data_IF_143730090942
#
_entry.id   IF_143730090942
#
_cell.length_a   1.000
_cell.length_b   1.000
_cell.length_c   1.000
_cell.angle_alpha   90.00
_cell.angle_beta   90.00
_cell.angle_gamma   90.00
#
_symmetry.space_group_name_H-M   'P 1'
#
loop_
_entity.id
_entity.type
_entity.pdbx_description
1 polymer ?
#
# COMPACT_ATOMS: atom_id res chain seq x y z
N UNK A 1 10.60 -51.50 -32.45
CA UNK A 1 9.43 -51.43 -31.91
C UNK A 1 10.49 -50.24 -30.75
N UNK A 2 10.81 -48.94 -30.84
CA UNK A 2 11.70 -47.92 -30.22
C UNK A 2 10.67 -47.36 -29.31
N UNK A 3 11.19 -47.76 -27.98
CA UNK A 3 9.87 -46.97 -26.91
C UNK A 3 10.55 -45.83 -26.52
N UNK A 4 10.15 -44.74 -26.64
CA UNK A 4 10.69 -43.03 -26.53
C UNK A 4 9.85 -43.43 -25.22
N UNK A 5 10.72 -43.07 -24.28
CA UNK A 5 11.10 -42.73 -23.06
C UNK A 5 10.75 -41.09 -23.03
N UNK A 6 9.60 -40.24 -22.31
CA UNK A 6 9.33 -38.89 -22.21
C UNK A 6 9.66 -38.40 -20.93
N UNK A 7 10.43 -38.01 -20.83
CA UNK A 7 11.00 -37.37 -19.61
C UNK A 7 10.69 -35.91 -19.61
N UNK A 8 9.51 -36.02 -18.24
CA UNK A 8 9.52 -34.74 -18.07
C UNK A 8 10.27 -33.60 -17.70
N UNK A 9 10.23 -32.51 -17.92
CA UNK A 9 10.77 -31.17 -18.00
C UNK A 9 10.71 -30.38 -16.65
N UNK A 10 10.78 -30.72 -15.25
CA UNK A 10 10.53 -30.14 -14.38
C UNK A 10 10.94 -28.32 -14.53
N UNK A 11 10.11 -27.32 -15.36
CA UNK A 11 10.24 -26.54 -14.91
C UNK A 11 10.35 -25.88 -13.59
N UNK A 12 11.74 -25.32 -13.28
CA UNK A 12 11.69 -24.87 -11.77
C UNK A 12 11.65 -23.64 -11.48
N UNK A 13 11.07 -22.50 -11.70
CA UNK A 13 10.18 -21.72 -11.71
C UNK A 13 10.92 -21.00 -10.25
N UNK A 14 12.38 -20.68 -10.39
CA UNK A 14 12.68 -19.75 -9.55
C UNK A 14 12.00 -18.81 -9.11
N UNK A 15 11.22 -18.28 -8.20
CA UNK A 15 10.68 -17.33 -7.82
C UNK A 15 11.97 -16.10 -7.30
N UNK A 16 12.22 -15.27 -7.77
CA UNK A 16 12.94 -14.15 -7.87
C UNK A 16 12.20 -13.52 -6.67
N UNK A 17 12.30 -13.25 -5.31
CA UNK A 17 11.76 -12.51 -4.69
C UNK A 17 13.05 -11.54 -4.63
N UNK A 18 12.34 -10.45 -5.36
CA UNK A 18 12.92 -8.95 -5.31
C UNK A 18 13.02 -8.40 -3.74
N UNK A 19 13.86 -8.92 -2.94
CA UNK A 19 13.93 -8.05 -1.91
C UNK A 19 14.46 -6.58 -2.60
N UNK A 20 13.38 -5.75 -1.70
CA UNK A 20 14.04 -4.34 -1.93
C UNK A 20 15.06 -4.46 -1.05
N UNK A 21 16.05 -3.37 -1.38
CA UNK A 21 17.24 -3.18 -0.75
C UNK A 21 16.99 -2.25 0.35
N UNK A 22 16.58 -2.78 1.60
CA UNK A 22 16.59 -1.60 2.53
C UNK A 22 17.59 -0.36 2.69
N UNK A 23 16.90 0.40 2.54
CA UNK A 23 17.98 1.72 2.56
C UNK A 23 18.47 1.69 3.56
N UNK A 24 19.86 1.51 3.91
CA UNK A 24 20.56 1.58 5.60
C UNK A 24 20.74 2.54 5.66
N UNK A 25 20.64 2.70 7.25
CA UNK A 25 20.87 3.89 8.04
C UNK A 25 21.59 4.03 8.55
N UNK A 26 22.26 5.63 8.45
CA UNK A 26 23.49 5.45 9.07
C UNK A 26 23.75 6.94 9.84
N UNK A 27 23.97 7.10 10.96
CA UNK A 27 23.54 8.03 12.24
C UNK A 27 24.59 8.19 12.68
N UNK A 28 25.01 9.53 12.87
CA UNK A 28 26.20 10.18 13.30
C UNK A 28 26.07 11.27 14.71
N UNK A 29 24.79 10.93 15.45
CA UNK A 29 24.47 12.01 16.35
C UNK A 29 25.49 11.81 17.79
N UNK A 30 25.86 9.90 17.89
CA UNK A 30 26.71 9.72 18.84
C UNK A 30 28.09 10.70 18.97
N UNK A 31 28.46 10.27 17.65
CA UNK A 31 30.05 11.66 17.78
C UNK A 31 29.68 12.80 17.55
N UNK A 32 28.20 13.16 17.13
CA UNK A 32 28.24 14.83 16.99
C UNK A 32 27.79 15.23 18.62
N UNK A 33 27.28 14.26 19.21
CA UNK A 33 26.63 15.06 20.61
C UNK A 33 27.74 14.67 21.59
N UNK A 34 28.58 13.58 21.76
CA UNK A 34 29.22 13.11 23.05
C UNK A 34 30.93 12.45 22.05
N UNK A 35 30.95 12.71 21.17
CA UNK A 35 32.39 12.49 20.37
C UNK A 35 33.46 12.92 21.61
N UNK A 36 33.58 13.99 21.85
CA UNK A 36 34.75 14.34 22.59
C UNK A 36 34.46 14.43 23.97
N UNK A 37 33.49 13.80 24.12
CA UNK A 37 33.27 13.28 25.94
C UNK A 37 33.03 11.87 26.20
N UNK A 38 32.41 11.12 25.55
CA UNK A 38 32.40 9.67 25.47
C UNK A 38 32.82 9.07 23.78
N UNK A 39 33.51 9.00 23.87
CA UNK A 39 34.26 8.61 22.52
C UNK A 39 33.63 7.00 21.80
N UNK A 40 33.71 6.14 23.02
CA UNK A 40 33.32 4.53 22.81
C UNK A 40 32.00 4.53 23.26
N UNK A 41 31.23 5.71 23.59
CA UNK A 41 29.54 5.19 23.43
C UNK A 41 29.61 5.68 22.23
N UNK A 42 30.21 6.90 21.78
CA UNK A 42 29.42 7.29 20.29
C UNK A 42 29.68 6.75 19.26
N UNK A 43 31.17 5.49 18.92
CA UNK A 43 31.54 4.45 17.98
C UNK A 43 30.39 3.58 18.74
N UNK A 44 29.77 2.90 20.30
CA UNK A 44 29.03 1.92 19.71
C UNK A 44 27.59 2.22 19.77
N UNK A 45 27.37 3.57 19.47
CA UNK A 45 25.91 3.94 18.98
C UNK A 45 25.89 4.18 17.85
N UNK A 46 26.68 4.73 16.92
CA UNK A 46 26.76 5.08 15.59
C UNK A 46 26.65 4.06 14.89
N UNK A 47 27.82 2.85 15.06
CA UNK A 47 28.69 1.29 14.20
C UNK A 47 28.30 0.94 14.66
N UNK A 48 27.52 0.48 15.93
CA UNK A 48 26.95 -0.76 16.14
C UNK A 48 25.39 -0.67 16.12
N UNK A 49 25.21 0.29 17.27
CA UNK A 49 23.51 0.19 17.33
C UNK A 49 22.92 0.72 15.92
N UNK A 50 23.44 1.33 14.93
CA UNK A 50 22.71 2.10 13.91
C UNK A 50 23.14 1.76 12.76
N UNK A 51 24.41 0.70 13.41
CA UNK A 51 25.52 -0.04 11.73
C UNK A 51 24.46 -1.52 11.41
N UNK A 52 25.54 -2.18 11.11
CA UNK A 52 25.23 -3.14 10.36
C UNK A 52 24.77 -4.16 11.27
N UNK A 53 24.69 -4.22 12.76
CA UNK A 53 24.89 -5.10 13.66
C UNK A 53 23.65 -5.40 14.33
N UNK A 54 22.68 -4.06 14.51
CA UNK A 54 21.09 -3.91 14.72
C UNK A 54 19.92 -3.54 13.90
N UNK A 55 20.24 -2.09 13.48
CA UNK A 55 19.44 -1.55 12.63
C UNK A 55 19.26 -1.76 11.64
N UNK A 56 20.74 -1.97 10.82
CA UNK A 56 20.51 -2.91 9.54
C UNK A 56 20.82 -3.92 9.45
N UNK A 57 20.61 -4.89 10.31
CA UNK A 57 20.33 -6.18 10.14
C UNK A 57 19.00 -6.40 9.44
N UNK A 58 18.91 -7.35 8.04
CA UNK A 58 17.67 -7.61 7.55
C UNK A 58 16.76 -8.58 7.84
N UNK A 59 16.73 -9.25 8.96
CA UNK A 59 16.04 -9.85 9.50
C UNK A 59 14.82 -9.15 10.36
N UNK A 60 14.99 -8.10 10.41
CA UNK A 60 13.70 -7.13 10.89
C UNK A 60 14.08 -6.13 10.03
N UNK A 61 12.46 -5.20 9.40
CA UNK A 61 12.34 -4.17 8.17
C UNK A 61 12.68 -3.14 9.48
N UNK A 62 12.69 -1.98 8.85
CA UNK A 62 13.06 -0.48 9.51
C UNK A 62 11.76 -0.28 10.17
N UNK A 63 10.84 -0.79 9.38
CA UNK A 63 9.63 -0.24 10.19
C UNK A 63 9.08 -0.95 11.46
N UNK A 64 9.68 -2.62 11.33
CA UNK A 64 9.74 -3.46 13.09
C UNK A 64 9.95 -3.15 13.97
N UNK A 65 12.03 -2.66 13.73
CA UNK A 65 12.47 -1.96 14.27
C UNK A 65 12.43 -0.74 14.84
N UNK A 66 11.59 0.34 14.53
CA UNK A 66 11.00 1.58 14.99
C UNK A 66 9.95 0.64 15.62
N UNK A 67 9.01 0.30 15.57
CA UNK A 67 7.47 -0.30 16.38
C UNK A 67 8.06 -0.94 17.59
N UNK A 68 9.03 -1.72 17.77
CA UNK A 68 9.48 -2.32 19.03
C UNK A 68 10.36 -1.36 19.72
N UNK A 69 11.11 -0.52 19.59
CA UNK A 69 11.71 0.68 19.76
C UNK A 69 10.70 1.74 20.91
N UNK A 70 9.86 2.14 19.84
CA UNK A 70 8.73 2.88 20.12
C UNK A 70 8.11 2.54 21.43
N UNK A 71 7.45 1.06 21.36
CA UNK A 71 6.89 0.46 22.42
C UNK A 71 7.39 0.40 23.53
N UNK A 72 8.88 -0.28 23.36
CA UNK A 72 10.05 -0.09 24.81
C UNK A 72 10.13 1.21 25.19
N UNK A 73 10.03 2.32 24.29
CA UNK A 73 10.45 3.64 25.59
C UNK A 73 9.11 3.92 26.02
N UNK A 74 7.77 3.52 25.28
CA UNK A 74 6.37 3.50 25.92
C UNK A 74 6.65 3.12 27.00
N UNK A 75 6.79 1.31 27.18
CA UNK A 75 6.60 1.04 28.21
C UNK A 75 7.38 1.20 29.33
N UNK A 76 8.38 1.69 29.44
CA UNK A 76 9.46 2.42 30.39
C UNK A 76 9.05 3.37 30.75
N UNK A 77 8.06 4.34 30.08
CA UNK A 77 7.96 5.52 30.39
C UNK A 77 8.78 6.84 30.17
N UNK A 78 10.03 6.76 29.09
CA UNK A 78 10.41 7.48 28.52
C UNK A 78 10.08 8.13 27.62
N UNK A 79 9.13 8.99 27.60
CA UNK A 79 8.37 9.69 26.82
C UNK A 79 8.83 11.33 26.79
N UNK A 80 10.00 11.63 26.13
CA UNK A 80 10.82 12.91 26.25
C UNK A 80 11.03 13.15 24.48
N UNK A 81 12.12 13.57 24.47
CA UNK A 81 12.97 13.75 23.11
C UNK A 81 13.27 12.74 22.63
N UNK A 82 13.33 11.99 23.67
CA UNK A 82 14.19 10.61 22.29
C UNK A 82 12.95 9.93 21.97
N UNK A 83 11.92 9.98 23.04
CA UNK A 83 10.93 9.20 21.98
C UNK A 83 10.53 9.87 20.82
N UNK A 84 10.50 11.42 21.01
CA UNK A 84 9.68 11.77 19.73
C UNK A 84 10.64 11.19 18.75
N UNK A 85 12.16 11.87 18.58
CA UNK A 85 12.98 11.06 17.82
C UNK A 85 12.98 9.98 16.84
N UNK A 86 12.14 8.98 17.80
CA UNK A 86 11.59 7.48 17.62
C UNK A 86 10.48 7.69 17.00
N UNK A 87 9.91 8.29 17.30
CA UNK A 87 7.99 8.43 16.11
C UNK A 87 8.47 9.29 14.83
N UNK A 88 9.07 9.89 14.77
CA UNK A 88 9.86 10.76 13.24
C UNK A 88 10.42 9.35 12.70
N UNK A 89 11.59 9.17 13.14
CA UNK A 89 12.21 7.45 12.54
C UNK A 89 10.90 7.10 12.33
N UNK A 90 10.10 6.81 13.21
CA UNK A 90 9.31 5.54 12.70
C UNK A 90 8.38 6.06 11.59
N UNK A 91 8.23 7.17 11.21
CA UNK A 91 7.25 7.33 10.44
C UNK A 91 7.93 7.71 8.90
N UNK A 92 9.45 7.85 8.90
CA UNK A 92 9.94 7.63 7.85
C UNK A 92 10.49 6.46 7.44
N UNK A 93 10.60 5.50 8.44
CA UNK A 93 10.41 4.15 7.95
C UNK A 93 9.05 3.50 7.92
N UNK A 94 7.81 3.96 7.13
CA UNK A 94 6.61 3.75 7.03
C UNK A 94 5.68 3.14 8.03
N UNK A 95 6.01 3.51 9.02
CA UNK A 95 4.72 3.82 10.72
C UNK A 95 3.71 4.54 10.28
N UNK A 96 2.50 4.16 9.73
CA UNK A 96 1.40 4.64 9.40
C UNK A 96 0.59 5.12 10.60
N UNK A 97 -0.17 6.66 10.56
CA UNK A 97 -0.92 7.39 11.78
C UNK A 97 -1.86 5.81 12.46
N UNK A 98 -2.51 4.89 11.50
CA UNK A 98 -3.06 3.90 12.03
C UNK A 98 -2.50 3.05 12.73
N UNK A 99 -1.34 2.76 12.27
CA UNK A 99 -0.44 1.74 12.48
C UNK A 99 0.09 2.64 14.03
N UNK A 100 0.49 3.33 14.56
CA UNK A 100 1.21 4.65 15.44
C UNK A 100 -0.25 4.32 16.76
N UNK A 101 -1.33 4.80 16.14
CA UNK A 101 -2.67 4.67 17.02
C UNK A 101 -2.77 3.17 17.36
N UNK A 102 -3.03 2.54 16.56
CA UNK A 102 -3.08 1.02 17.27
C UNK A 102 -1.99 0.63 18.28
N UNK A 103 -0.59 0.61 18.10
CA UNK A 103 -0.01 0.82 18.94
C UNK A 103 0.26 0.98 19.72
N UNK A 104 -0.26 2.31 20.27
CA UNK A 104 -0.41 3.41 21.59
C UNK A 104 -2.05 3.10 22.05
N UNK A 105 -2.71 2.28 21.33
CA UNK A 105 -4.03 1.66 22.21
C UNK A 105 -3.76 0.56 22.83
N UNK A 106 -2.89 -0.17 22.29
CA UNK A 106 -2.30 -2.08 22.50
C UNK A 106 -1.36 -1.66 23.87
N UNK A 107 -0.50 -0.59 23.66
CA UNK A 107 0.07 -0.07 24.45
C UNK A 107 -0.21 0.29 25.69
N UNK A 108 -1.09 1.09 25.84
CA UNK A 108 -2.08 1.45 27.26
C UNK A 108 -2.06 0.27 28.15
N UNK A 109 -2.76 -0.97 28.19
CA UNK A 109 -2.64 -2.01 28.38
C UNK A 109 -1.78 -2.42 29.19
N UNK A 110 -0.74 -2.56 28.84
CA UNK A 110 0.24 -2.56 29.13
C UNK A 110 1.44 -1.78 29.62
N UNK A 111 1.35 -0.48 29.61
CA UNK A 111 2.17 0.29 29.56
C UNK A 111 1.52 1.25 30.49
N UNK A 112 0.60 0.73 30.45
CA UNK A 112 -0.87 1.82 31.37
C UNK A 112 -0.94 2.95 30.59
N UNK A 113 -2.53 3.62 30.94
CA UNK A 113 -2.86 4.57 30.60
C UNK A 113 -2.16 6.25 30.30
N UNK A 114 -1.58 6.82 31.69
CA UNK A 114 -1.01 7.99 31.38
C UNK A 114 0.12 7.97 30.91
N UNK A 115 1.11 6.32 30.12
CA UNK A 115 2.12 6.62 29.18
C UNK A 115 1.64 6.49 27.75
N UNK A 116 0.29 6.19 27.43
CA UNK A 116 -0.35 6.08 26.17
C UNK A 116 -0.74 7.13 25.97
N UNK A 117 -1.14 8.06 27.10
CA UNK A 117 -1.76 9.58 26.59
C UNK A 117 -0.70 10.53 26.54
N UNK A 118 0.50 10.51 27.11
CA UNK A 118 1.60 11.31 26.69
C UNK A 118 2.33 10.70 25.51
N UNK A 119 2.27 9.08 25.08
CA UNK A 119 2.67 9.44 23.73
C UNK A 119 1.78 9.76 22.81
N UNK A 120 0.46 9.42 22.80
CA UNK A 120 -0.51 10.00 21.55
C UNK A 120 0.09 11.83 21.60
N UNK A 121 0.16 12.64 22.58
CA UNK A 121 0.06 14.07 22.45
C UNK A 121 1.40 13.88 21.14
N UNK A 122 2.55 13.64 21.61
CA UNK A 122 3.61 13.54 20.46
C UNK A 122 3.42 12.96 19.49
N UNK A 123 2.73 12.01 19.48
CA UNK A 123 2.92 11.54 18.37
C UNK A 123 1.65 11.86 17.41
N UNK A 124 0.44 12.59 17.96
CA UNK A 124 -0.20 13.79 17.25
C UNK A 124 0.44 14.62 16.50
N UNK A 125 1.38 15.50 17.17
CA UNK A 125 1.88 16.25 16.27
C UNK A 125 3.36 15.86 15.18
N UNK A 126 3.68 14.59 15.57
CA UNK A 126 4.40 14.25 14.49
C UNK A 126 3.64 13.66 13.03
N UNK A 127 2.27 13.46 13.07
CA UNK A 127 1.62 12.94 12.13
C UNK A 127 0.87 14.04 11.58
N UNK A 128 0.82 15.08 12.80
CA UNK A 128 -0.08 16.18 11.74
C UNK A 128 -0.24 16.90 10.22
N UNK A 129 1.05 16.64 10.12
CA UNK A 129 0.91 16.65 8.83
C UNK A 129 0.19 16.09 7.65
N UNK A 130 -0.01 16.53 7.09
CA UNK A 130 -1.05 15.92 5.37
C UNK A 130 -0.55 14.02 5.07
N UNK A 131 -1.51 13.39 6.00
CA UNK A 131 -1.53 12.13 5.64
C UNK A 131 -1.79 11.78 4.26
N UNK A 132 -2.77 12.43 3.63
CA UNK A 132 -2.72 12.10 2.30
C UNK A 132 -1.58 11.99 1.82
N UNK A 133 -0.59 13.05 1.45
CA UNK A 133 0.26 13.08 0.86
C UNK A 133 1.56 12.06 1.33
N UNK A 134 1.31 11.68 2.52
CA UNK A 134 2.47 10.54 2.83
C UNK A 134 1.85 9.40 2.59
N UNK A 135 0.47 8.78 2.70
CA UNK A 135 -0.10 7.92 2.14
C UNK A 135 -0.12 7.65 0.90
N UNK A 136 0.07 8.57 0.25
CA UNK A 136 0.38 8.71 -1.70
C UNK A 136 1.91 8.42 -1.84
N UNK A 137 2.43 8.71 -1.17
CA UNK A 137 4.16 8.61 -1.40
C UNK A 137 4.37 7.03 -1.00
N UNK A 138 3.82 6.76 -0.14
CA UNK A 138 4.33 5.05 0.67
C UNK A 138 3.05 4.15 -0.44
N UNK A 139 1.92 4.31 -0.80
CA UNK A 139 1.43 3.74 -1.89
C UNK A 139 2.10 3.68 -2.91
N UNK A 140 2.71 4.89 -3.70
CA UNK A 140 4.32 4.91 -4.82
C UNK A 140 4.96 3.81 -4.52
N UNK A 141 5.86 3.91 -3.41
CA UNK A 141 6.72 3.13 -3.03
C UNK A 141 6.05 1.60 -2.91
N UNK A 142 5.16 1.11 -2.76
CA UNK A 142 5.15 -0.14 -2.92
C UNK A 142 4.11 -0.70 -4.36
N UNK A 143 4.43 0.22 -5.47
CA UNK A 143 4.04 0.39 -6.73
C UNK A 143 5.32 -0.04 -7.66
N UNK A 144 4.89 -0.88 -9.07
CA UNK A 144 5.85 -1.34 -9.59
C UNK A 144 5.40 0.06 -11.10
N UNK A 145 4.47 0.27 -11.41
CA UNK A 145 4.34 1.57 -11.78
C UNK A 145 3.51 3.05 -11.58
N UNK A 146 3.66 3.73 -11.80
CA UNK A 146 3.75 5.57 -11.46
C UNK A 146 2.17 5.35 -10.87
N UNK A 147 1.88 6.17 -10.18
CA UNK A 147 0.43 6.53 -9.49
C UNK A 147 0.10 7.71 -10.71
N UNK A 148 1.04 8.36 -11.54
CA UNK A 148 0.38 8.82 -12.83
C UNK A 148 0.06 10.81 -12.21
N UNK A 149 -1.08 11.29 -12.76
CA UNK A 149 -1.46 12.33 -13.15
C UNK A 149 -2.46 12.33 -12.60
N UNK A 150 -3.26 14.02 -11.57
CA UNK A 150 -4.47 13.44 -11.69
C UNK A 150 -5.70 13.56 -12.72
N UNK A 151 -6.42 12.93 -12.43
CA UNK A 151 -7.23 11.60 -13.69
C UNK A 151 -8.47 12.94 -13.85
N UNK A 152 -8.11 14.29 -14.09
CA UNK A 152 -8.83 15.37 -14.69
C UNK A 152 -10.01 15.44 -15.29
N UNK A 153 -9.73 14.60 -16.48
CA UNK A 153 -10.27 14.36 -17.71
C UNK A 153 -11.54 13.67 -17.78
N UNK A 154 -11.54 12.79 -16.76
CA UNK A 154 -12.07 11.73 -15.99
C UNK A 154 -13.09 12.29 -14.79
N UNK A 155 -12.67 13.56 -14.40
CA UNK A 155 -12.94 13.46 -12.51
C UNK A 155 -14.60 13.55 -12.62
N UNK A 156 -15.56 13.88 -13.52
CA UNK A 156 -16.78 14.10 -13.31
C UNK A 156 -17.46 12.12 -13.84
N UNK A 157 -16.98 11.72 -13.84
CA UNK A 157 -17.18 10.37 -13.83
C UNK A 157 -16.92 9.72 -13.01
N UNK A 158 -15.77 10.14 -11.60
CA UNK A 158 -15.47 9.04 -10.16
C UNK A 158 -15.88 10.23 -9.06
N UNK A 159 -16.00 9.35 -8.14
CA UNK A 159 -16.50 9.59 -6.43
C UNK A 159 -15.24 9.60 -6.15
N UNK A 160 -14.32 10.45 -5.64
CA UNK A 160 -13.12 11.04 -4.78
C UNK A 160 -12.16 11.29 -6.04
N UNK A 161 -10.92 11.04 -5.53
CA UNK A 161 -9.76 10.89 -6.51
C UNK A 161 -8.93 9.96 -6.97
N UNK A 162 -8.79 10.04 -8.32
CA UNK A 162 -8.14 8.65 -8.98
C UNK A 162 -6.75 9.75 -9.79
N UNK A 163 -6.06 8.34 -9.84
CA UNK A 163 -5.00 9.64 -11.10
C UNK A 163 -4.40 8.60 -12.29
N UNK A 164 -3.75 8.71 -13.22
CA UNK A 164 -3.86 8.22 -14.02
C UNK A 164 -2.45 8.25 -14.84
N UNK A 165 -1.51 7.16 -15.30
CA UNK A 165 -0.47 6.71 -15.97
C UNK A 165 -0.62 5.90 -17.10
N UNK A 166 -0.75 6.14 -18.13
CA UNK A 166 -0.99 5.73 -19.38
C UNK A 166 0.80 5.00 -19.06
N UNK A 167 0.30 3.24 -19.73
CA UNK A 167 1.76 2.72 -19.93
C UNK A 167 2.33 2.26 -21.33
N UNK A 168 0.86 2.13 -22.29
CA UNK A 168 1.65 1.90 -23.54
C UNK A 168 0.06 2.45 -24.10
N UNK A 169 0.82 3.39 -25.26
CA UNK A 169 0.18 3.66 -26.03
C UNK A 169 0.13 2.64 -27.55
N UNK A 170 1.08 1.80 -28.07
CA UNK A 170 1.54 1.01 -29.02
C UNK A 170 0.41 -0.19 -28.69
N UNK A 171 0.08 -1.06 -29.77
CA UNK A 171 -0.52 -2.17 -30.11
C UNK A 171 -1.79 -2.34 -28.84
N UNK A 172 -1.31 -2.41 -27.97
CA UNK A 172 -2.69 -2.73 -26.81
C UNK A 172 -2.72 -1.33 -25.70
N UNK A 173 -3.04 -0.42 -26.01
CA UNK A 173 -3.02 0.44 -24.88
C UNK A 173 -3.78 0.17 -23.88
N UNK A 174 -2.96 0.82 -22.82
CA UNK A 174 -3.59 0.42 -21.22
C UNK A 174 -2.71 1.20 -20.31
N UNK A 175 -3.28 1.74 -19.28
CA UNK A 175 -2.67 2.77 -18.23
C UNK A 175 -3.05 1.83 -16.98
N UNK A 176 -1.77 2.37 -16.14
CA UNK A 176 -2.52 2.12 -14.85
C UNK A 176 -3.36 3.51 -13.95
N UNK A 177 -4.63 3.19 -13.09
CA UNK A 177 -5.32 3.73 -12.71
C UNK A 177 -5.46 3.43 -11.42
N UNK A 178 -5.05 4.57 -10.44
CA UNK A 178 -5.12 4.80 -9.36
C UNK A 178 -6.24 5.70 -8.51
N UNK A 179 -6.72 4.98 -7.11
CA UNK A 179 -7.85 5.54 -6.57
C UNK A 179 -7.03 5.21 -5.07
N UNK A 180 -7.61 6.56 -4.61
CA UNK A 180 -7.77 7.34 -3.07
C UNK A 180 -8.29 6.14 -1.71
N UNK A 181 -8.52 5.71 -1.46
CA UNK A 181 -9.40 5.11 -0.59
C UNK A 181 -10.84 5.75 -0.58
N UNK A 182 -11.98 5.25 -0.65
CA UNK A 182 -13.21 5.37 -1.13
C UNK A 182 -13.70 5.49 -2.26
N UNK A 183 -12.85 5.66 -3.53
CA UNK A 183 -12.80 6.35 -4.80
C UNK A 183 -13.72 5.63 -5.59
N UNK A 184 -14.40 5.88 -6.59
CA UNK A 184 -14.65 4.58 -7.57
C UNK A 184 -15.49 5.48 -8.75
N UNK A 185 -15.71 4.58 -10.02
CA UNK A 185 -16.03 5.18 -10.92
C UNK A 185 -17.65 5.12 -10.83
N UNK A 186 -18.23 5.61 -11.90
CA UNK A 186 -19.38 5.21 -12.13
C UNK A 186 -20.05 4.41 -12.73
N UNK A 187 -21.17 4.05 -12.82
CA UNK A 187 -21.73 2.71 -13.37
C UNK A 187 -21.03 2.59 -15.37
N UNK A 188 -21.06 2.10 -16.13
CA UNK A 188 -20.07 2.29 -17.69
C UNK A 188 -20.32 1.33 -18.07
N UNK A 189 -20.38 1.18 -19.52
CA UNK A 189 -20.41 0.30 -20.45
C UNK A 189 -19.12 0.58 -21.27
N UNK A 190 -17.96 -0.73 -21.72
CA UNK A 190 -17.43 -0.74 -22.76
C UNK A 190 -18.11 -1.22 -24.15
N UNK A 191 -19.03 -0.53 -24.93
CA UNK A 191 -19.60 -0.86 -26.01
C UNK A 191 -18.71 -1.37 -27.34
N UNK A 192 -19.05 -2.31 -27.95
CA UNK A 192 -18.31 -2.75 -28.92
C UNK A 192 -19.74 -3.85 -29.76
N UNK A 193 -19.67 -3.61 -31.29
CA UNK A 193 -20.38 -4.46 -31.87
C UNK A 193 -20.02 -6.27 -32.11
N UNK A 194 -18.09 -6.06 -32.09
CA UNK A 194 -17.64 -7.00 -32.00
C UNK A 194 -16.60 -6.99 -31.07
N UNK A 195 -15.69 -8.11 -30.30
CA UNK A 195 -14.92 -7.78 -29.40
C UNK A 195 -14.92 -7.48 -28.64
N UNK A 196 -14.08 -6.16 -28.28
CA UNK A 196 -14.11 -5.13 -27.28
C UNK A 196 -14.63 -5.37 -25.91
N UNK A 197 -14.90 -4.95 -24.87
CA UNK A 197 -14.76 -5.19 -23.61
C UNK A 197 -13.51 -4.34 -22.85
N UNK A 198 -13.40 -4.92 -21.73
CA UNK A 198 -11.80 -4.24 -20.70
C UNK A 198 -11.35 -5.45 -19.90
N UNK A 199 -10.00 -5.47 -19.51
CA UNK A 199 -9.68 -6.47 -18.95
C UNK A 199 -8.73 -5.50 -17.90
N UNK A 200 -9.06 -6.08 -16.71
CA UNK A 200 -8.46 -5.24 -15.37
C UNK A 200 -7.10 -6.12 -14.86
N UNK A 201 -6.16 -5.40 -13.95
CA UNK A 201 -5.47 -6.24 -13.51
C UNK A 201 -4.82 -6.05 -12.56
N UNK A 202 -4.78 -5.93 -11.38
CA UNK A 202 -4.57 -5.44 -9.99
C UNK A 202 -3.42 -5.64 -9.44
N UNK A 203 -2.37 -4.57 -9.17
CA UNK A 203 -1.12 -3.86 -9.33
C UNK A 203 -0.55 -3.50 -7.87
N UNK A 204 -1.49 -2.90 -6.58
CA UNK A 204 -1.30 -2.56 -5.73
C UNK A 204 -2.78 -2.20 -4.87
N UNK A 205 -2.62 -2.58 -4.02
CA UNK A 205 -4.39 -2.22 -2.51
C UNK A 205 -4.59 -2.95 -2.65
N UNK A 206 -6.38 -2.54 -2.35
CA UNK A 206 -7.55 -3.33 -2.27
C UNK A 206 -8.88 -2.69 -3.02
N UNK A 207 -9.11 -3.14 -3.89
CA UNK A 207 -10.54 -2.85 -4.75
C UNK A 207 -11.10 -3.56 -4.79
N UNK A 208 -12.36 -3.11 -5.80
CA UNK A 208 -13.75 -3.49 -5.87
C UNK A 208 -14.39 -3.92 -7.41
N UNK A 209 -14.77 -4.60 -7.95
CA UNK A 209 -15.78 -4.87 -9.34
C UNK A 209 -16.81 -5.43 -9.10
N UNK A 210 -17.69 -4.47 -10.18
CA UNK A 210 -18.97 -5.21 -9.74
C UNK A 210 -19.67 -5.33 -10.79
N UNK A 211 -19.99 -5.70 -11.29
CA UNK A 211 -21.32 -5.89 -13.05
C UNK A 211 -22.72 -5.77 -12.71
N UNK A 212 -23.38 -5.23 -12.88
CA UNK A 212 -24.92 -4.79 -12.84
C UNK A 212 -25.86 -5.94 -12.17
N UNK A 213 -26.59 -6.34 -11.40
CA UNK A 213 -26.82 -7.35 -10.82
C UNK A 213 -26.33 -8.58 -10.33
N UNK A 214 -25.18 -8.48 -10.14
CA UNK A 214 -23.93 -9.47 -9.72
C UNK A 214 -23.40 -9.25 -8.19
N UNK A 215 -22.81 -9.74 -6.90
CA UNK A 215 -22.39 -9.64 -6.01
C UNK A 215 -21.19 -8.53 -6.42
N UNK A 216 -20.35 -7.94 -5.97
CA UNK A 216 -18.79 -7.65 -6.09
C UNK A 216 -18.15 -8.28 -5.94
N UNK A 217 -16.99 -8.44 -6.70
CA UNK A 217 -15.49 -9.16 -6.55
C UNK A 217 -14.26 -8.25 -5.82
N UNK A 218 -13.72 -8.60 -4.93
CA UNK A 218 -12.52 -8.22 -4.60
C UNK A 218 -11.57 -8.31 -6.12
N UNK A 219 -10.80 -7.47 -5.90
CA UNK A 219 -9.31 -6.97 -6.58
C UNK A 219 -8.09 -6.95 -5.54
N UNK A 220 -7.14 -7.82 -5.49
CA UNK A 220 -6.45 -7.74 -4.74
C UNK A 220 -5.23 -7.82 -6.13
N UNK A 221 -3.59 -7.29 -5.64
CA UNK A 221 -2.75 -7.54 -6.96
C UNK A 221 -2.61 -8.84 -7.14
N UNK A 222 -2.63 -9.23 -8.55
CA UNK A 222 -2.57 -10.25 -9.28
C UNK A 222 -4.06 -11.14 -9.94
N UNK A 223 -4.82 -10.03 -9.09
CA UNK A 223 -6.23 -10.52 -9.68
C UNK A 223 -6.38 -10.16 -10.71
N UNK A 224 -6.90 -10.82 -12.06
CA UNK A 224 -7.37 -10.51 -13.41
C UNK A 224 -8.86 -10.16 -13.36
N UNK A 225 -9.45 -9.63 -13.58
CA UNK A 225 -11.35 -9.53 -14.46
C UNK A 225 -11.16 -9.24 -15.72
N UNK A 226 -11.54 -10.14 -16.65
CA UNK A 226 -12.22 -10.08 -17.71
C UNK A 226 -13.66 -9.44 -17.63
N UNK A 227 -13.46 -8.16 -18.39
CA UNK A 227 -15.19 -7.75 -18.75
C UNK A 227 -15.36 -7.70 -20.07
N UNK A 228 -16.80 -8.26 -20.54
CA UNK A 228 -16.62 -8.61 -21.87
C UNK A 228 -17.58 -7.13 -22.39
N UNK A 229 -17.72 -7.18 -23.37
CA UNK A 229 -17.99 -6.03 -24.24
C UNK A 229 -19.66 -5.84 -23.70
N UNK A 230 -20.37 -4.56 -23.76
CA UNK A 230 -21.55 -4.19 -23.12
C UNK A 230 -22.15 -4.78 -22.31
N UNK A 231 -21.22 -4.77 -20.97
CA UNK A 231 -21.81 -5.58 -19.75
C UNK A 231 -21.57 -3.99 -19.03
N UNK A 232 -22.35 -3.93 -18.10
CA UNK A 232 -22.56 -2.70 -17.39
C UNK A 232 -21.87 -3.44 -15.80
N UNK A 233 -20.97 -2.28 -15.23
CA UNK A 233 -19.84 -2.37 -14.37
C UNK A 233 -19.39 -1.30 -13.81
N UNK A 234 -18.98 -1.37 -12.85
CA UNK A 234 -17.99 -0.16 -12.15
C UNK A 234 -16.84 -0.82 -11.18
N UNK A 235 -15.90 -0.09 -11.19
CA UNK A 235 -14.91 -0.46 -10.08
C UNK A 235 -14.30 0.88 -9.41
N UNK A 236 -13.45 0.10 -8.47
CA UNK A 236 -12.72 1.22 -7.29
C UNK A 236 -12.11 0.98 -6.10
N UNK A 237 -11.56 1.72 -5.16
CA UNK A 237 -10.64 1.47 -4.26
C UNK A 237 -11.61 0.80 -3.13
N UNK A 238 -11.38 -0.05 -1.95
CA UNK A 238 -11.75 0.02 -0.68
C UNK A 238 -12.27 1.32 -0.29
N UNK A 239 -13.16 1.32 0.86
CA UNK A 239 -12.92 2.03 1.77
C UNK A 239 -11.84 2.89 2.76
N UNK A 240 -11.29 1.90 3.14
CA UNK A 240 -9.38 1.78 3.52
C UNK A 240 -8.36 1.79 3.17
N UNK A 241 -8.62 1.18 1.53
CA UNK A 241 -6.96 0.97 1.16
C UNK A 241 -7.39 1.94 -0.24
N UNK A 242 -5.80 2.64 -0.87
CA UNK A 242 -5.37 2.72 -1.95
C UNK A 242 -5.84 1.74 -2.65
N UNK A 243 -5.71 1.91 -3.88
CA UNK A 243 -5.87 0.52 -5.12
C UNK A 243 -5.46 1.29 -6.30
N UNK A 244 -4.66 0.12 -6.96
CA UNK A 244 -4.11 0.52 -8.37
C UNK A 244 -4.39 -1.09 -9.25
N UNK A 245 -4.98 -0.61 -10.59
CA UNK A 245 -5.09 -1.85 -11.66
C UNK A 245 -4.85 -1.42 -12.56
N UNK A 246 -4.22 -2.41 -13.20
CA UNK A 246 -4.25 -2.08 -14.75
C UNK A 246 -5.48 -1.95 -15.57
N UNK A 247 -5.54 -1.22 -16.49
CA UNK A 247 -6.91 -0.85 -17.27
C UNK A 247 -6.57 -1.29 -18.91
N UNK A 248 -6.71 -2.31 -19.43
CA UNK A 248 -6.71 -2.38 -20.79
C UNK A 248 -8.04 -2.53 -21.77
N UNK A 249 -7.82 -1.91 -22.66
CA UNK A 249 -8.91 -1.38 -23.92
C UNK A 249 -8.73 -2.78 -24.70
N UNK A 250 -10.07 -3.80 -24.27
CA UNK A 250 -10.03 -5.04 -25.20
C UNK A 250 -10.35 -4.73 -27.24
N UNK A 251 -9.56 -5.09 -28.16
CA UNK A 251 -9.50 -4.50 -29.56
C UNK A 251 -10.76 -5.02 -29.71
N UNK A 252 -12.03 -4.22 -30.53
CA UNK A 252 -13.21 -4.78 -30.73
C UNK A 252 -13.57 -3.32 -32.14
N UNK A 253 -14.55 -3.81 -32.32
CA UNK A 253 -15.40 -2.99 -33.73
C UNK A 253 -16.59 -2.35 -33.06
N UNK A 254 -16.37 -1.03 -33.62
CA UNK A 254 -17.46 -0.07 -33.18
C UNK A 254 -17.26 0.20 -31.59
N UNK A 255 -16.20 0.63 -30.96
CA UNK A 255 -15.55 0.52 -29.77
C UNK A 255 -15.95 1.90 -28.95
N UNK A 256 -16.80 2.01 -28.03
CA UNK A 256 -17.13 3.45 -26.88
C UNK A 256 -17.39 3.04 -25.54
N UNK A 257 -16.85 4.27 -24.98
CA UNK A 257 -17.41 4.08 -23.63
C UNK A 257 -18.47 4.91 -23.07
N UNK A 258 -20.07 4.38 -22.77
CA UNK A 258 -20.70 5.16 -22.08
C UNK A 258 -20.62 5.40 -20.79
N UNK A 259 -20.57 5.85 -20.16
CA UNK A 259 -20.57 6.70 -18.73
C UNK A 259 -22.21 6.79 -18.98
N UNK A 260 -22.61 6.54 -17.51
CA UNK A 260 -23.90 6.04 -17.13
C UNK A 260 -23.93 6.27 -15.67
N UNK A 261 -24.44 6.21 -14.51
CA UNK A 261 -24.99 7.10 -12.81
C UNK A 261 -23.83 6.75 -12.15
N UNK A 262 -23.72 7.14 -11.08
CA UNK A 262 -22.56 7.39 -9.92
C UNK A 262 -23.03 6.00 -8.87
N UNK A 263 -22.31 4.82 -8.34
CA UNK A 263 -22.40 4.62 -7.33
C UNK A 263 -22.68 4.86 -6.03
N UNK A 264 -24.10 4.21 -5.89
CA UNK A 264 -24.92 5.32 -4.67
C UNK A 264 -23.64 4.52 -3.10
N UNK A 265 -23.75 5.47 -2.53
CA UNK A 265 -22.95 5.15 -1.40
C UNK A 265 -23.73 4.27 -0.46
N UNK A 266 -24.89 4.58 -0.37
CA UNK A 266 -25.53 2.79 0.65
C UNK A 266 -25.78 1.89 0.06
N UNK A 267 -25.28 1.58 -1.49
CA UNK A 267 -24.75 0.36 -1.93
C UNK A 267 -22.89 0.07 -1.57
N UNK A 268 -22.54 1.40 -2.24
CA UNK A 268 -20.98 0.86 -1.78
C UNK A 268 -20.59 0.96 -0.18
N UNK A 269 -21.05 1.58 0.71
CA UNK A 269 -21.33 1.02 1.91
C UNK A 269 -21.23 -0.14 2.84
N UNK A 270 -21.86 -0.94 1.99
CA UNK A 270 -21.89 -2.39 2.01
C UNK A 270 -21.30 -3.33 1.94
N UNK A 271 -20.23 -2.77 1.10
CA UNK A 271 -18.94 -3.84 1.17
C UNK A 271 -18.11 -3.74 1.76
N UNK A 272 -17.11 -5.39 2.75
CA UNK A 272 -16.97 -5.43 3.73
C UNK A 272 -15.61 -4.44 3.98
N UNK A 273 -15.32 -3.75 4.92
CA UNK A 273 -13.65 -3.67 4.83
C UNK A 273 -12.62 -4.66 5.05
N UNK A 274 -11.67 -4.50 4.94
CA UNK A 274 -10.38 -5.60 5.01
C UNK A 274 -11.01 -6.26 6.51
N UNK A 275 -10.92 -7.77 5.95
CA UNK A 275 -10.78 -8.47 7.20
C UNK A 275 -10.03 -8.44 7.77
N UNK A 276 -9.45 -8.28 8.52
CA UNK A 276 -8.13 -9.00 9.59
C UNK A 276 -7.73 -10.38 8.98
N UNK A 277 -6.78 -10.57 8.54
CA UNK A 277 -5.92 -11.87 8.90
C UNK A 277 -6.51 -12.71 9.79
N UNK A 278 -6.83 -14.26 9.76
CA UNK A 278 -7.31 -15.04 11.09
C UNK A 278 -5.76 -15.19 11.65
N UNK A 279 -5.29 -15.21 12.77
CA UNK A 279 -4.63 -15.31 13.45
C UNK A 279 -4.24 -16.49 13.44
N UNK A 280 -5.05 -17.69 12.75
CA UNK A 280 -4.08 -18.95 12.49
C UNK A 280 -3.58 -19.15 10.72
N UNK A 281 -3.71 -17.84 10.08
CA UNK A 281 -3.54 -17.68 9.07
C UNK A 281 -1.92 -17.18 8.75
N UNK A 282 -1.61 -16.49 9.87
CA UNK A 282 -0.20 -15.60 9.96
C UNK A 282 0.92 -17.08 9.98
N UNK A 283 1.61 -16.68 8.71
CA UNK A 283 2.97 -18.01 8.84
C UNK A 283 3.58 -17.97 10.13
#
# INVERSE_FOLDING_TARGET
MNKKTFIPLIMLIALNFNIMAQNKITQTAGRTALGEFAPKFAELNDDVLFGEAVWNDTTLSLHDHSMITISILLGKGMIDSSFRSHLELGKKHGITRKEIAALLTQAAFYAGWPNAWAGFRIAKEVWADNDAATEKERFQQEMIFPIGEPNTAYAKYFTGNSYLAPVSSQQIPFANVTFEPGCRNNWHIHMARKGGGQMLVGVAGRGWYQEEGKPAVEILPGTVINIPANVKHWHGAAKDSWFAHLAFSVPGEETSTQWLEPVGDAEYSKLPWATPIPEHELP
#
